data_IF_806945916617
#
_entry.id   IF_806945916617
#
_cell.length_a   1.000
_cell.length_b   1.000
_cell.length_c   1.000
_cell.angle_alpha   90.00
_cell.angle_beta   90.00
_cell.angle_gamma   90.00
#
_symmetry.space_group_name_H-M   'P 1'
#
loop_
_entity.id
_entity.type
_entity.pdbx_description
1 polymer ?
#
# COMPACT_ATOMS: atom_id res chain seq x y z
N UNK A 1 10.83 42.92 -18.35
CA UNK A 1 11.15 42.54 -17.19
C UNK A 1 9.46 42.27 -16.87
N UNK A 2 8.69 41.50 -17.60
CA UNK A 2 7.48 40.32 -17.25
C UNK A 2 7.28 39.69 -16.00
N UNK A 3 7.09 40.07 -14.69
CA UNK A 3 6.63 38.81 -13.45
C UNK A 3 5.68 38.16 -13.86
N UNK A 4 6.25 36.97 -14.41
CA UNK A 4 5.37 35.63 -14.26
C UNK A 4 4.73 35.10 -12.98
N UNK A 5 3.52 35.65 -13.04
CA UNK A 5 3.23 34.94 -11.82
C UNK A 5 2.59 33.63 -11.45
N UNK A 6 3.10 33.14 -10.53
CA UNK A 6 2.21 31.52 -11.05
C UNK A 6 0.65 31.79 -10.94
N UNK A 7 0.00 30.53 -11.36
CA UNK A 7 -1.14 30.50 -11.66
C UNK A 7 -1.99 30.73 -10.80
N UNK A 8 -1.64 29.85 -9.24
CA UNK A 8 -1.97 29.60 -8.38
C UNK A 8 -2.27 30.39 -7.05
N UNK A 9 -1.63 31.89 -7.04
CA UNK A 9 -1.66 33.19 -6.39
C UNK A 9 -2.27 33.75 -5.76
N UNK A 10 -3.46 33.65 -6.81
CA UNK A 10 -4.97 34.43 -7.21
C UNK A 10 -6.25 33.96 -6.95
N UNK A 11 -6.13 32.45 -6.48
CA UNK A 11 -7.15 31.56 -6.28
C UNK A 11 -7.59 32.07 -4.84
N UNK A 12 -8.72 32.54 -4.72
CA UNK A 12 -9.64 32.94 -3.17
C UNK A 12 -9.65 31.89 -2.54
N UNK A 13 -9.60 31.98 -1.63
CA UNK A 13 -9.15 31.07 -0.06
C UNK A 13 -10.47 29.79 -0.13
N UNK A 14 -11.86 30.05 -0.57
CA UNK A 14 -12.97 29.24 -0.82
C UNK A 14 -12.56 28.45 -1.90
N UNK A 15 -11.86 28.72 -3.35
CA UNK A 15 -11.76 28.16 -4.41
C UNK A 15 -10.70 27.26 -3.83
N UNK A 16 -9.89 27.38 -3.56
CA UNK A 16 -8.01 27.00 -2.61
C UNK A 16 -8.35 25.83 -2.15
N UNK A 17 -9.36 26.23 -1.04
CA UNK A 17 -10.10 24.70 0.19
C UNK A 17 -10.99 23.79 -0.32
N UNK A 18 -11.73 24.69 -1.89
CA UNK A 18 -12.61 23.30 -2.58
C UNK A 18 -11.65 22.33 -3.78
N UNK A 19 -10.39 23.37 -3.56
CA UNK A 19 -9.43 22.36 -4.62
C UNK A 19 -8.85 21.37 -2.97
N UNK A 20 -8.28 21.79 -2.52
CA UNK A 20 -7.55 20.72 -1.79
C UNK A 20 -8.73 19.76 -1.05
N UNK A 21 -10.11 19.76 -0.91
CA UNK A 21 -10.78 18.86 -0.47
C UNK A 21 -11.01 17.83 -1.82
N UNK A 22 -11.05 18.48 -3.11
CA UNK A 22 -11.38 17.44 -4.13
C UNK A 22 -10.46 16.25 -4.44
N UNK A 23 -8.88 17.39 -4.25
CA UNK A 23 -7.86 16.43 -4.49
C UNK A 23 -7.56 15.52 -3.31
N UNK A 24 -7.98 15.75 -2.08
CA UNK A 24 -8.32 14.23 -0.75
C UNK A 24 -9.43 13.50 -1.11
N UNK A 25 -10.67 14.00 -1.61
CA UNK A 25 -11.23 12.98 -1.64
C UNK A 25 -11.34 12.15 -3.34
N UNK A 26 -10.30 12.54 -3.67
CA UNK A 26 -10.39 11.88 -5.43
C UNK A 26 -9.28 10.90 -4.98
N UNK A 27 -7.92 11.39 -4.33
CA UNK A 27 -6.75 10.56 -3.98
C UNK A 27 -7.66 9.47 -2.98
N UNK A 28 -8.24 9.64 -1.76
CA UNK A 28 -8.88 8.80 -1.13
C UNK A 28 -9.60 7.81 -1.65
N UNK A 29 -10.50 8.18 -2.77
CA UNK A 29 -11.35 7.44 -3.00
C UNK A 29 -10.73 6.21 -4.23
N UNK A 30 -9.94 7.25 -4.87
CA UNK A 30 -8.56 5.80 -6.11
C UNK A 30 -7.93 5.08 -5.12
N UNK A 31 -7.86 5.25 -4.40
CA UNK A 31 -6.52 4.32 -3.09
C UNK A 31 -7.65 3.44 -2.83
N UNK A 32 -8.56 4.10 -2.18
CA UNK A 32 -9.62 2.48 -1.48
C UNK A 32 -9.99 1.79 -2.69
N UNK A 33 -10.24 2.45 -3.86
CA UNK A 33 -10.62 1.13 -5.24
C UNK A 33 -9.28 0.56 -5.31
N UNK A 34 -8.44 0.73 -5.76
CA UNK A 34 -6.88 0.11 -5.73
C UNK A 34 -7.03 -1.02 -4.35
N UNK A 35 -6.70 -0.99 -3.15
CA UNK A 35 -6.77 -1.51 -2.21
C UNK A 35 -7.87 -2.66 -2.18
N UNK A 36 -8.83 -2.39 -2.56
CA UNK A 36 -10.13 -3.69 -2.27
C UNK A 36 -9.94 -4.20 -3.29
N UNK A 37 -9.34 -4.04 -4.45
CA UNK A 37 -8.78 -4.71 -5.73
C UNK A 37 -7.89 -5.97 -5.08
N UNK A 38 -6.88 -5.12 -4.47
CA UNK A 38 -5.67 -6.17 -4.15
C UNK A 38 -6.10 -6.91 -2.99
N UNK A 39 -7.01 -6.29 -1.82
CA UNK A 39 -7.52 -6.85 -0.76
C UNK A 39 -8.72 -8.22 -1.13
N UNK A 40 -9.47 -8.28 -1.98
CA UNK A 40 -10.24 -9.43 -2.48
C UNK A 40 -9.45 -10.47 -3.03
N UNK A 41 -8.30 -9.90 -3.78
CA UNK A 41 -7.06 -11.39 -4.44
C UNK A 41 -6.55 -11.93 -2.91
N UNK A 42 -5.70 -10.85 -2.28
CA UNK A 42 -5.63 -11.69 -0.98
C UNK A 42 -6.16 -12.45 0.03
N UNK A 43 -7.50 -12.02 -0.19
CA UNK A 43 -8.29 -13.14 0.76
C UNK A 43 -8.90 -14.38 -0.15
N UNK A 44 -9.06 -13.97 -1.34
CA UNK A 44 -9.79 -15.03 -2.08
C UNK A 44 -8.57 -16.28 -2.05
N UNK A 45 -7.49 -16.09 -2.04
CA UNK A 45 -6.10 -16.75 -2.04
C UNK A 45 -5.76 -17.48 -0.81
N UNK A 46 -6.48 -16.82 0.03
CA UNK A 46 -6.30 -17.35 1.61
C UNK A 46 -7.39 -18.29 1.61
N UNK A 47 -8.53 -18.08 0.91
CA UNK A 47 -9.55 -19.08 1.19
C UNK A 47 -9.82 -19.67 0.39
N UNK A 48 -10.45 -19.55 -0.87
CA UNK A 48 -10.43 -20.38 -2.16
C UNK A 48 -9.57 -21.11 -3.07
N UNK A 49 -8.55 -19.82 -3.70
CA UNK A 49 -7.98 -20.44 -4.59
C UNK A 49 -6.91 -21.88 -4.69
N UNK A 50 -6.90 -21.87 -3.43
CA UNK A 50 -5.84 -23.24 -2.96
C UNK A 50 -6.67 -24.42 -3.35
N UNK A 51 -7.96 -24.70 -3.28
CA UNK A 51 -8.59 -25.09 -3.45
C UNK A 51 -8.99 -25.77 -5.11
N UNK A 52 -9.33 -24.57 -5.73
CA UNK A 52 -9.84 -24.23 -6.64
C UNK A 52 -8.77 -24.42 -7.97
N UNK A 53 -7.64 -24.19 -7.52
CA UNK A 53 -6.52 -23.62 -8.74
C UNK A 53 -5.13 -24.68 -8.40
N UNK A 54 -5.01 -24.79 -7.14
CA UNK A 54 -4.15 -25.03 -6.68
C UNK A 54 -3.91 -26.51 -6.22
N UNK A 55 -4.80 -27.34 -5.30
CA UNK A 55 -4.84 -28.72 -5.03
C UNK A 55 -4.39 -29.47 -6.34
N UNK A 56 -4.86 -29.63 -7.49
CA UNK A 56 -4.82 -30.49 -8.36
C UNK A 56 -3.73 -30.52 -8.39
N UNK A 57 -2.26 -29.90 -8.40
CA UNK A 57 -0.76 -29.86 -8.88
C UNK A 57 -0.10 -29.80 -7.86
N UNK A 58 -0.64 -30.01 -6.13
CA UNK A 58 -0.15 -30.41 -5.31
C UNK A 58 -0.73 -31.62 -4.36
N UNK A 59 -0.71 -32.37 -5.23
CA UNK A 59 -1.41 -33.49 -4.78
C UNK A 59 -1.06 -34.71 -3.36
N UNK A 60 0.38 -34.51 -3.76
CA UNK A 60 1.27 -35.44 -3.00
C UNK A 60 1.53 -34.89 -1.75
N UNK A 61 1.32 -33.31 -1.47
CA UNK A 61 2.44 -32.55 -1.04
C UNK A 61 1.45 -31.49 0.25
N UNK A 62 0.39 -32.12 1.01
CA UNK A 62 -0.43 -31.55 2.12
C UNK A 62 0.12 -30.22 2.43
N UNK A 63 -0.54 -29.11 2.42
CA UNK A 63 -0.51 -27.76 2.37
C UNK A 63 0.67 -27.11 1.31
N UNK A 64 1.12 -27.58 0.47
CA UNK A 64 2.15 -26.70 -1.07
C UNK A 64 0.69 -25.73 -1.51
N UNK A 65 -0.47 -26.73 -1.65
CA UNK A 65 -1.24 -25.46 -2.29
C UNK A 65 -1.66 -24.37 -1.99
N UNK A 66 -1.97 -24.10 -0.56
CA UNK A 66 -2.08 -23.25 0.29
C UNK A 66 -0.82 -22.20 0.38
N UNK A 67 0.44 -22.83 0.40
CA UNK A 67 1.94 -21.70 -0.10
C UNK A 67 2.34 -21.13 -1.22
N UNK A 68 1.46 -21.75 -2.42
CA UNK A 68 1.21 -21.63 -3.98
C UNK A 68 0.14 -20.43 -3.98
N UNK A 69 -0.86 -20.89 -3.34
CA UNK A 69 -1.87 -19.54 -3.45
C UNK A 69 -1.54 -18.23 -2.91
N UNK A 70 -0.72 -18.40 -1.84
CA UNK A 70 -0.70 -17.17 -0.77
C UNK A 70 0.91 -16.36 -1.78
N UNK A 71 1.74 -17.18 -2.29
CA UNK A 71 2.95 -16.92 -3.29
C UNK A 71 2.13 -16.18 -4.22
N UNK A 72 1.33 -16.57 -4.63
CA UNK A 72 0.31 -15.27 -5.85
C UNK A 72 0.58 -14.02 -5.85
N UNK A 73 -0.10 -13.70 -4.27
CA UNK A 73 -0.04 -12.49 -3.77
C UNK A 73 1.63 -11.85 -4.48
N UNK A 74 2.49 -12.08 -4.29
CA UNK A 74 3.84 -12.36 -4.14
C UNK A 74 4.27 -11.45 -5.80
N UNK A 75 3.41 -11.99 -6.86
CA UNK A 75 3.85 -11.74 -8.04
C UNK A 75 3.08 -10.47 -8.51
N UNK A 76 2.23 -10.13 -8.05
CA UNK A 76 1.69 -8.58 -8.20
C UNK A 76 2.90 -7.72 -7.96
N UNK A 77 3.18 -8.08 -6.59
CA UNK A 77 4.48 -7.08 -6.17
C UNK A 77 5.98 -6.92 -6.83
N UNK A 78 6.17 -8.14 -7.51
CA UNK A 78 7.38 -8.27 -8.34
C UNK A 78 7.41 -7.39 -9.45
N UNK A 79 6.32 -7.24 -9.67
CA UNK A 79 6.04 -6.89 -11.11
C UNK A 79 5.69 -5.14 -11.05
N UNK A 80 5.89 -4.63 -9.73
CA UNK A 80 5.26 -3.02 -9.68
C UNK A 80 6.64 -2.25 -9.79
N UNK A 81 7.51 -2.53 -9.32
CA UNK A 81 8.63 -1.70 -9.68
C UNK A 81 8.58 -1.86 -11.47
N UNK A 82 8.75 -2.56 -11.93
CA UNK A 82 8.62 -2.57 -13.44
C UNK A 82 7.74 -1.08 -14.02
N UNK A 83 6.39 -1.08 -13.24
CA UNK A 83 5.42 -0.59 -13.94
C UNK A 83 5.49 0.81 -13.54
N UNK A 84 5.95 0.95 -12.51
CA UNK A 84 6.49 2.06 -12.11
C UNK A 84 7.64 3.10 -12.20
N UNK A 85 8.31 2.63 -13.00
CA UNK A 85 9.72 2.91 -14.18
C UNK A 85 8.81 3.55 -15.19
N UNK A 86 7.81 2.59 -15.99
CA UNK A 86 6.79 2.87 -17.22
C UNK A 86 6.14 3.99 -16.96
N UNK A 87 5.14 3.96 -15.74
CA UNK A 87 4.29 4.51 -15.62
C UNK A 87 5.25 6.25 -14.94
N UNK A 88 6.40 6.09 -14.43
CA UNK A 88 6.62 7.48 -14.56
C UNK A 88 7.56 8.13 -15.51
N UNK A 89 8.19 6.92 -16.54
CA UNK A 89 8.12 7.71 -17.90
C UNK A 89 7.25 8.34 -18.90
N UNK A 90 6.17 7.25 -18.79
CA UNK A 90 4.74 7.87 -19.47
C UNK A 90 4.01 9.03 -18.69
N UNK A 91 4.21 9.07 -17.49
CA UNK A 91 3.36 10.13 -16.71
C UNK A 91 4.39 11.39 -16.66
N UNK A 92 5.69 11.67 -16.99
CA UNK A 92 6.27 12.52 -17.15
C UNK A 92 6.29 13.26 -18.64
N UNK A 93 5.27 12.36 -20.21
CA UNK A 93 5.34 13.18 -21.03
C UNK A 93 3.96 13.40 -21.02
N UNK A 94 3.16 12.11 -20.93
CA UNK A 94 1.31 12.15 -20.89
C UNK A 94 0.83 13.23 -20.19
N UNK A 95 1.56 13.23 -18.95
CA UNK A 95 0.58 14.13 -17.83
C UNK A 95 0.33 12.92 -16.53
N UNK A 96 0.35 13.55 -14.82
CA UNK A 96 -0.21 12.13 -13.63
C UNK A 96 -1.36 11.95 -13.64
N UNK A 97 -1.97 13.05 -14.45
CA UNK A 97 -3.78 12.55 -14.47
C UNK A 97 -3.67 11.18 -15.50
N UNK A 98 -3.70 11.10 -16.60
CA UNK A 98 -3.80 10.48 -17.71
C UNK A 98 -2.99 9.27 -17.14
N UNK A 99 -1.61 9.08 -16.75
CA UNK A 99 -1.41 8.10 -16.75
C UNK A 99 -2.34 7.41 -15.13
N UNK A 100 -2.45 8.22 -14.17
CA UNK A 100 -3.34 7.27 -13.31
C UNK A 100 -4.99 6.80 -13.53
N UNK A 101 -5.19 7.46 -14.62
CA UNK A 101 -6.47 7.26 -15.16
C UNK A 101 -6.24 5.59 -15.64
N UNK A 102 -5.33 5.32 -16.70
CA UNK A 102 -5.05 4.57 -17.38
C UNK A 102 -4.84 3.44 -16.53
N UNK A 103 -3.81 3.33 -15.50
CA UNK A 103 -3.52 2.38 -14.73
C UNK A 103 -4.57 1.87 -13.80
N UNK A 104 -5.82 2.91 -13.37
CA UNK A 104 -7.17 2.36 -12.97
C UNK A 104 -7.89 1.37 -13.37
N UNK A 105 -7.39 1.55 -14.71
CA UNK A 105 -9.03 1.11 -16.26
C UNK A 105 -7.84 -0.60 -15.96
N UNK A 106 -6.62 -0.40 -16.43
CA UNK A 106 -5.62 -1.64 -16.01
C UNK A 106 -5.90 -2.26 -15.14
N UNK A 107 -5.65 -1.96 -14.04
CA UNK A 107 -5.99 -2.71 -12.99
C UNK A 107 -7.50 -3.37 -12.76
N UNK A 108 -8.88 -2.20 -12.75
CA UNK A 108 -10.08 -3.17 -12.63
C UNK A 108 -10.53 -4.10 -13.49
N UNK A 109 -10.13 -3.89 -14.97
CA UNK A 109 -9.86 -4.76 -15.80
C UNK A 109 -9.17 -6.37 -15.70
N UNK A 110 -8.04 -6.36 -15.05
CA UNK A 110 -7.49 -7.46 -14.31
C UNK A 110 -8.21 -8.29 -13.41
N UNK A 111 -8.44 -6.78 -12.27
CA UNK A 111 -9.34 -7.34 -11.55
C UNK A 111 -10.83 -8.35 -11.97
N UNK A 112 -11.76 -7.77 -12.72
CA UNK A 112 -12.79 -8.48 -13.45
C UNK A 112 -12.39 -9.27 -14.37
N UNK A 113 -11.35 -9.44 -14.67
CA UNK A 113 -11.07 -10.67 -15.24
C UNK A 113 -10.43 -11.98 -14.75
N UNK A 114 -9.92 -11.34 -13.23
CA UNK A 114 -9.92 -12.59 -12.19
C UNK A 114 -11.13 -13.12 -12.15
N UNK A 115 -12.41 -12.81 -11.79
CA UNK A 115 -13.82 -13.38 -11.07
C UNK A 115 -13.77 -14.32 -12.48
N UNK A 116 -13.67 -13.78 -13.85
CA UNK A 116 -14.37 -14.73 -14.61
C UNK A 116 -13.29 -15.96 -15.09
N UNK A 117 -12.08 -16.07 -14.74
CA UNK A 117 -11.24 -17.35 -14.59
C UNK A 117 -11.70 -18.38 -14.58
N UNK A 118 -11.84 -19.71 -15.37
CA UNK A 118 -12.87 -20.72 -14.95
C UNK A 118 -11.33 -22.00 -14.08
N UNK A 119 -12.02 -22.81 -13.13
CA UNK A 119 -11.28 -23.41 -12.58
C UNK A 119 -10.46 -24.44 -13.19
N UNK A 120 -9.40 -24.89 -12.56
CA UNK A 120 -8.76 -26.04 -12.86
C UNK A 120 -9.45 -27.37 -13.27
N UNK A 121 -10.57 -27.26 -12.97
CA UNK A 121 -11.13 -28.66 -13.66
C UNK A 121 -11.58 -28.45 -14.92
N UNK A 122 -11.92 -26.83 -15.00
CA UNK A 122 -12.49 -27.02 -16.41
C UNK A 122 -11.61 -27.01 -17.64
N UNK A 123 -10.06 -25.76 -17.49
CA UNK A 123 -9.65 -25.76 -18.09
C UNK A 123 -7.67 -26.43 -18.15
N UNK A 124 -7.97 -27.02 -16.68
CA UNK A 124 -6.52 -27.70 -16.61
C UNK A 124 -5.14 -26.61 -15.77
N UNK A 125 -4.39 -27.18 -16.22
CA UNK A 125 -3.04 -25.87 -15.77
C UNK A 125 -3.24 -24.52 -16.76
N UNK A 126 -4.53 -24.06 -17.30
CA UNK A 126 -4.28 -22.88 -17.73
C UNK A 126 -4.79 -21.93 -17.17
N UNK A 127 -5.61 -22.25 -16.45
CA UNK A 127 -6.73 -21.57 -14.76
C UNK A 127 -5.54 -20.90 -13.90
N UNK A 128 -4.26 -21.53 -13.19
CA UNK A 128 -3.59 -20.79 -12.74
C UNK A 128 -2.64 -19.90 -13.86
N UNK A 129 -2.60 -20.70 -14.69
CA UNK A 129 -1.67 -19.51 -15.60
C UNK A 129 -2.31 -18.09 -15.92
N UNK A 130 -3.74 -18.54 -16.03
CA UNK A 130 -3.92 -17.31 -16.44
C UNK A 130 -4.37 -15.97 -14.64
N UNK A 131 -4.57 -16.82 -13.99
CA UNK A 131 -4.60 -16.04 -12.56
C UNK A 131 -3.17 -15.35 -12.65
N UNK A 132 -1.91 -16.07 -12.67
CA UNK A 132 -1.13 -15.46 -12.70
C UNK A 132 -0.66 -14.28 -13.63
N UNK A 133 -0.90 -14.31 -15.19
CA UNK A 133 -0.36 -13.40 -16.09
C UNK A 133 -1.32 -12.14 -15.81
N UNK A 134 -3.00 -12.23 -14.96
CA UNK A 134 -3.84 -11.22 -14.92
C UNK A 134 -3.30 -11.00 -13.05
N UNK A 135 -2.07 -11.15 -12.47
CA UNK A 135 -1.61 -10.76 -11.39
C UNK A 135 -0.20 -9.88 -11.89
N UNK A 136 0.09 -10.04 -12.89
CA UNK A 136 1.47 -9.73 -13.33
C UNK A 136 0.67 -7.92 -14.25
N UNK A 137 -0.50 -8.13 -14.48
CA UNK A 137 -1.12 -6.93 -15.00
C UNK A 137 -1.51 -5.52 -13.74
N UNK A 138 -2.24 -6.75 -13.01
CA UNK A 138 -2.40 -5.76 -11.88
C UNK A 138 -1.24 -5.30 -10.89
N UNK A 139 -0.09 -5.78 -11.03
CA UNK A 139 1.09 -5.58 -10.27
C UNK A 139 1.09 -4.50 -11.06
N UNK A 140 1.89 -4.78 -12.57
CA UNK A 140 2.36 -3.67 -13.06
C UNK A 140 1.48 -2.31 -12.95
N UNK A 141 -0.08 -2.50 -13.47
CA UNK A 141 -0.77 -1.28 -13.27
C UNK A 141 -0.25 -0.68 -11.99
N UNK A 142 -0.46 -1.07 -10.51
CA UNK A 142 0.06 -0.79 -9.62
C UNK A 142 1.12 0.54 -9.32
N UNK A 143 2.18 -0.06 -9.90
CA UNK A 143 3.77 0.65 -9.13
C UNK A 143 3.73 2.08 -9.62
N UNK A 144 2.74 2.64 -11.01
CA UNK A 144 2.93 4.28 -10.36
C UNK A 144 1.84 4.69 -9.77
N UNK A 145 0.80 4.04 -9.46
CA UNK A 145 -0.27 4.70 -8.83
C UNK A 145 -0.29 5.33 -7.13
N UNK A 146 0.53 4.85 -6.31
CA UNK A 146 0.84 5.38 -4.94
C UNK A 146 1.66 6.37 -5.09
N UNK A 147 2.64 6.24 -5.66
CA UNK A 147 3.54 7.67 -5.36
C UNK A 147 2.75 8.79 -6.17
N UNK A 148 1.98 8.98 -6.92
CA UNK A 148 1.05 9.83 -7.86
C UNK A 148 0.51 10.00 -6.57
N UNK A 149 -0.43 9.47 -5.84
CA UNK A 149 -1.47 9.72 -5.11
C UNK A 149 -0.65 10.44 -3.95
N UNK A 150 0.10 9.89 -3.28
CA UNK A 150 1.17 10.53 -2.04
C UNK A 150 1.37 12.02 -2.59
N UNK A 151 2.20 12.34 -3.64
CA UNK A 151 2.56 13.28 -3.86
C UNK A 151 1.55 14.04 -4.32
N UNK A 152 0.43 14.19 -4.98
CA UNK A 152 -0.64 14.66 -4.74
C UNK A 152 -1.31 15.35 -3.73
N UNK A 153 -1.52 14.38 -2.84
CA UNK A 153 -2.00 14.76 -1.42
C UNK A 153 -0.75 15.97 -1.07
N UNK A 154 -0.21 15.52 -0.58
CA UNK A 154 1.54 16.40 -0.15
C UNK A 154 1.56 17.70 -1.04
N UNK A 155 1.74 17.43 -2.31
CA UNK A 155 1.84 18.79 -2.64
C UNK A 155 1.10 19.56 -2.52
N UNK A 156 -0.36 19.66 -2.75
CA UNK A 156 -1.92 20.46 -2.38
C UNK A 156 -1.72 20.57 -0.81
N UNK A 157 -0.71 20.18 0.19
CA UNK A 157 -0.90 20.17 1.53
C UNK A 157 -0.36 21.77 2.53
N UNK A 158 -1.61 22.45 3.10
CA UNK A 158 -0.76 23.65 3.99
C UNK A 158 0.20 23.11 4.51
N UNK A 159 1.35 24.07 4.31
CA UNK A 159 2.65 24.61 5.29
C UNK A 159 1.94 23.46 6.60
N UNK A 160 2.91 22.26 7.65
CA UNK A 160 3.01 22.29 8.56
C UNK A 160 1.70 21.26 8.89
N UNK A 161 1.06 20.37 7.73
CA UNK A 161 0.29 19.59 7.34
C UNK A 161 0.20 18.53 6.60
N UNK A 162 1.43 17.92 6.14
CA UNK A 162 1.84 17.32 5.32
C UNK A 162 1.43 15.84 5.56
N UNK A 163 1.91 15.48 6.32
CA UNK A 163 1.73 13.94 7.60
C UNK A 163 0.18 13.74 7.12
N UNK A 164 -0.59 14.87 7.85
CA UNK A 164 -2.04 14.88 7.40
C UNK A 164 -2.86 14.42 6.41
N UNK A 165 -2.21 15.16 5.54
CA UNK A 165 -3.05 14.83 4.39
C UNK A 165 -2.40 14.44 3.47
N UNK A 166 -0.82 13.97 3.57
CA UNK A 166 -0.21 12.44 3.44
C UNK A 166 -1.10 11.66 3.62
N UNK A 167 -1.72 11.18 5.10
CA UNK A 167 -2.66 10.37 5.25
C UNK A 167 -4.11 9.91 4.53
N UNK A 168 -4.12 10.86 4.27
CA UNK A 168 -5.48 10.47 3.10
C UNK A 168 -5.69 9.53 2.47
N UNK A 169 -4.41 9.28 1.07
CA UNK A 169 -4.02 8.18 0.86
C UNK A 169 -3.88 7.08 0.93
N UNK A 170 -3.65 6.91 2.40
CA UNK A 170 -2.93 6.06 3.27
C UNK A 170 -4.09 5.18 4.03
N UNK A 171 -4.98 6.04 4.59
CA UNK A 171 -6.39 5.85 5.18
C UNK A 171 -7.34 5.02 3.92
N UNK A 172 -7.24 5.48 2.55
CA UNK A 172 -7.58 4.29 1.67
C UNK A 172 -7.23 3.03 1.94
N UNK A 173 -5.90 2.50 2.08
CA UNK A 173 -6.06 1.38 2.82
C UNK A 173 -7.21 -0.04 3.49
N UNK A 174 -6.78 0.63 4.83
CA UNK A 174 -7.95 0.31 5.54
C UNK A 174 -9.44 0.25 4.88
N UNK A 175 -9.70 1.71 4.38
CA UNK A 175 -11.15 1.25 3.44
C UNK A 175 -11.12 0.25 2.79
N UNK A 176 -10.61 0.23 1.69
CA UNK A 176 -10.53 -0.83 0.92
C UNK A 176 -10.62 -2.42 1.38
N UNK A 177 -9.88 -2.59 2.92
CA UNK A 177 -10.25 -3.51 3.45
C UNK A 177 -11.41 -3.82 4.01
N UNK A 178 -11.72 -2.67 4.57
CA UNK A 178 -13.35 -2.74 4.99
C UNK A 178 -14.20 -3.12 4.04
N UNK A 179 -14.07 -2.64 2.84
CA UNK A 179 -15.12 -2.77 1.51
C UNK A 179 -15.07 -4.14 1.14
N UNK A 180 -13.62 -4.87 0.60
CA UNK A 180 -13.37 -6.07 0.64
C UNK A 180 -14.07 -7.36 1.51
N UNK A 181 -13.20 -7.36 3.17
CA UNK A 181 -14.10 -8.09 3.91
C UNK A 181 -15.62 -7.90 4.00
N UNK A 182 -15.89 -6.81 4.31
CA UNK A 182 -17.38 -6.28 4.13
C UNK A 182 -18.10 -7.21 3.33
N UNK A 183 -17.78 -6.86 2.21
CA UNK A 183 -18.18 -7.23 0.56
C UNK A 183 -18.22 -9.03 0.88
N UNK A 184 -17.08 -9.64 1.27
CA UNK A 184 -16.97 -11.51 1.79
C UNK A 184 -18.04 -11.64 2.41
N UNK A 185 -18.24 -10.41 3.46
CA UNK A 185 -18.66 -10.69 4.21
C UNK A 185 -20.60 -11.01 4.64
N UNK A 186 -20.81 -10.07 3.64
CA UNK A 186 -22.04 -9.86 3.41
C UNK A 186 -22.47 -11.25 2.39
N UNK A 187 -21.71 -11.42 1.49
CA UNK A 187 -22.05 -12.53 0.47
C UNK A 187 -22.04 -13.64 0.64
N UNK A 188 -21.69 -13.87 1.79
CA UNK A 188 -21.26 -15.69 2.70
C UNK A 188 -22.48 -15.33 3.53
N UNK A 189 -22.74 -14.45 4.07
CA UNK A 189 -24.67 -14.38 4.92
C UNK A 189 -25.25 -14.67 3.61
N UNK A 190 -25.99 -14.08 2.70
CA UNK A 190 -26.42 -13.75 1.73
C UNK A 190 -26.80 -15.40 0.64
N UNK A 191 -25.47 -16.11 0.69
CA UNK A 191 -25.62 -17.08 -0.16
C UNK A 191 -24.82 -18.40 0.43
N UNK A 192 -24.71 -17.93 1.82
CA UNK A 192 -23.98 -19.25 2.63
C UNK A 192 -22.58 -19.80 2.04
N UNK A 193 -22.25 -20.22 3.19
CA UNK A 193 -20.56 -20.99 2.52
C UNK A 193 -20.25 -21.65 1.71
N UNK A 194 -21.10 -22.71 1.10
CA UNK A 194 -20.87 -23.79 0.20
C UNK A 194 -21.02 -22.85 -0.60
N UNK A 195 -22.43 -21.99 -1.56
CA UNK A 195 -21.97 -21.29 -2.66
C UNK A 195 -21.21 -19.91 -2.59
N UNK A 196 -21.44 -19.74 -1.76
CA UNK A 196 -19.87 -18.81 -1.42
C UNK A 196 -18.30 -18.84 -2.16
N UNK A 197 -18.01 -20.07 -1.67
CA UNK A 197 -16.48 -21.17 -2.10
C UNK A 197 -17.00 -21.66 -3.38
N UNK A 198 -17.89 -22.19 -3.71
CA UNK A 198 -18.41 -22.88 -4.95
C UNK A 198 -17.62 -21.47 -6.08
N UNK A 199 -18.63 -20.50 -6.08
CA UNK A 199 -19.01 -19.37 -7.35
C UNK A 199 -18.86 -17.63 -6.96
N UNK A 200 -19.78 -17.49 -5.50
CA UNK A 200 -19.55 -16.35 -5.07
C UNK A 200 -19.02 -15.59 -4.84
N UNK A 201 -17.39 -16.14 -4.74
CA UNK A 201 -15.97 -14.72 -4.63
C UNK A 201 -16.26 -14.57 -5.57
N UNK A 202 -16.78 -15.03 -7.01
CA UNK A 202 -16.54 -14.21 -8.67
C UNK A 202 -17.40 -12.70 -8.38
N UNK A 203 -18.30 -12.93 -7.54
CA UNK A 203 -18.90 -11.20 -7.39
C UNK A 203 -17.83 -10.15 -6.57
N UNK A 204 -17.41 -10.48 -5.47
CA UNK A 204 -16.38 -9.56 -5.28
C UNK A 204 -15.66 -9.19 -6.21
N UNK A 205 -15.13 -9.92 -7.42
CA UNK A 205 -14.02 -9.08 -8.38
C UNK A 205 -15.06 -8.81 -9.86
N UNK A 206 -16.26 -8.84 -9.74
CA UNK A 206 -17.08 -8.31 -10.67
C UNK A 206 -17.55 -7.09 -9.91
N UNK A 207 -17.28 -6.85 -8.95
CA UNK A 207 -18.37 -4.99 -8.30
C UNK A 207 -16.85 -4.26 -8.36
N UNK A 208 -16.01 -4.85 -8.76
CA UNK A 208 -14.70 -3.88 -9.33
C UNK A 208 -14.77 -2.96 -10.39
N UNK A 209 -15.93 -3.79 -11.12
CA UNK A 209 -16.27 -2.94 -12.89
C UNK A 209 -16.66 -1.52 -12.32
N UNK A 210 -17.94 -1.53 -11.04
CA UNK A 210 -18.78 -0.06 -10.81
C UNK A 210 -17.50 0.39 -10.10
N UNK A 211 -16.68 -0.16 -9.04
CA UNK A 211 -15.80 0.80 -8.65
C UNK A 211 -15.01 1.72 -9.51
N UNK A 212 -14.07 0.96 -10.55
CA UNK A 212 -13.42 1.42 -11.07
C UNK A 212 -14.03 2.36 -11.60
N UNK A 213 -15.57 2.59 -12.41
CA UNK A 213 -16.34 3.30 -12.97
C UNK A 213 -16.13 4.77 -12.44
N UNK A 214 -17.01 4.31 -11.13
CA UNK A 214 -16.50 5.58 -9.70
C UNK A 214 -15.28 6.09 -9.94
N UNK A 215 -14.08 5.44 -9.64
CA UNK A 215 -13.02 5.79 -9.73
C UNK A 215 -12.42 6.66 -11.05
N UNK A 216 -13.04 6.25 -12.03
CA UNK A 216 -12.36 7.27 -12.95
C UNK A 216 -13.48 8.31 -13.30
N UNK A 217 -14.86 8.27 -13.05
CA UNK A 217 -15.54 9.60 -13.11
C UNK A 217 -15.10 10.47 -11.87
N UNK A 218 -14.67 10.26 -10.46
CA UNK A 218 -14.00 11.07 -9.85
C UNK A 218 -12.21 11.65 -10.13
N UNK A 219 -11.72 10.85 -10.72
CA UNK A 219 -10.00 11.09 -11.34
C UNK A 219 -10.45 12.27 -12.58
N UNK A 220 -11.42 12.02 -13.64
CA UNK A 220 -11.73 12.90 -14.34
C UNK A 220 -12.22 14.64 -13.92
N UNK A 221 -12.83 14.72 -12.78
CA UNK A 221 -12.95 15.86 -12.38
C UNK A 221 -11.54 16.45 -11.05
N UNK A 222 -10.22 15.69 -11.19
CA UNK A 222 -9.38 16.54 -10.14
C UNK A 222 -8.59 17.18 -11.02
N UNK A 223 -7.92 18.18 -10.47
CA UNK A 223 -7.23 19.11 -12.22
C UNK A 223 -5.48 18.35 -11.60
N UNK A 224 -4.59 18.82 -12.49
CA UNK A 224 -2.85 18.33 -12.36
C UNK A 224 -2.15 18.77 -10.90
N UNK A 225 -1.12 18.67 -11.06
CA UNK A 225 -0.32 19.02 -10.01
C UNK A 225 0.03 20.20 -10.03
N UNK A 226 0.28 21.26 -9.43
CA UNK A 226 0.76 22.62 -9.59
C UNK A 226 2.32 22.39 -9.75
N UNK A 227 2.84 21.51 -8.97
CA UNK A 227 4.11 20.85 -8.90
C UNK A 227 4.73 20.54 -10.32
N UNK A 228 3.66 19.88 -11.07
CA UNK A 228 3.71 19.40 -12.33
C UNK A 228 3.44 20.25 -12.92
N UNK A 229 2.46 21.31 -13.29
CA UNK A 229 2.30 21.89 -14.31
C UNK A 229 3.67 23.24 -14.31
N UNK A 230 4.12 23.59 -13.16
CA UNK A 230 5.49 24.27 -13.09
C UNK A 230 6.93 23.82 -13.23
N UNK A 231 6.67 22.17 -13.18
CA UNK A 231 7.87 21.86 -14.27
C UNK A 231 7.62 21.29 -15.79
N UNK A 232 6.55 21.39 -16.31
CA UNK A 232 6.25 21.47 -17.88
C UNK A 232 6.81 23.03 -17.97
N UNK A 233 6.17 23.78 -17.21
CA UNK A 233 6.13 25.46 -17.98
C UNK A 233 7.74 25.10 -18.14
N UNK A 234 8.57 24.61 -17.07
CA UNK A 234 9.63 25.23 -16.88
C UNK A 234 10.66 24.27 -17.98
N UNK A 235 10.11 23.62 -19.11
CA UNK A 235 10.90 22.73 -19.65
C UNK A 235 12.12 22.01 -18.81
N UNK A 236 11.98 21.92 -17.43
CA UNK A 236 12.97 21.54 -16.60
C UNK A 236 12.81 19.80 -16.59
N UNK A 237 12.75 18.77 -17.96
CA UNK A 237 12.88 18.01 -18.37
C UNK A 237 13.67 17.22 -17.91
N UNK A 238 14.49 16.36 -16.74
CA UNK A 238 15.03 15.80 -16.94
C UNK A 238 14.96 14.11 -17.99
N UNK A 239 16.00 14.48 -18.41
CA UNK A 239 16.13 13.66 -20.00
C UNK A 239 16.23 12.08 -19.37
N UNK A 240 16.43 11.84 -18.44
CA UNK A 240 16.76 10.31 -17.69
C UNK A 240 16.42 10.47 -15.68
N UNK A 241 15.28 10.28 -15.40
CA UNK A 241 15.23 10.81 -14.12
C UNK A 241 15.74 9.69 -13.50
N UNK A 242 15.73 8.15 -14.01
CA UNK A 242 16.32 7.05 -13.31
C UNK A 242 17.41 6.80 -13.32
N UNK A 243 18.10 7.53 -14.09
CA UNK A 243 19.65 7.45 -13.73
C UNK A 243 20.50 8.33 -13.01
N UNK A 244 19.68 9.86 -13.08
CA UNK A 244 20.09 10.53 -11.92
C UNK A 244 19.32 10.26 -10.29
N UNK A 245 18.28 9.41 -10.52
CA UNK A 245 17.72 9.08 -8.98
C UNK A 245 18.84 8.23 -8.83
N UNK A 246 19.24 6.98 -9.24
CA UNK A 246 20.00 5.94 -8.75
C UNK A 246 21.94 6.24 -8.80
N UNK A 247 22.18 7.72 -9.34
CA UNK A 247 23.50 7.90 -9.06
C UNK A 247 23.56 8.20 -7.82
N UNK A 248 22.66 9.64 -7.89
CA UNK A 248 22.41 10.91 -6.40
C UNK A 248 21.65 10.84 -5.60
N UNK A 249 20.75 9.41 -5.62
CA UNK A 249 19.31 8.95 -4.31
C UNK A 249 19.51 7.83 -4.09
N UNK A 250 20.37 6.50 -4.40
CA UNK A 250 20.40 5.43 -4.12
C UNK A 250 20.08 5.12 -2.46
N UNK A 251 20.70 5.75 -1.74
CA UNK A 251 20.78 5.82 -0.62
C UNK A 251 19.03 6.18 0.10
N UNK A 252 18.20 7.17 -0.04
CA UNK A 252 17.26 7.58 0.13
C UNK A 252 16.41 6.41 -0.63
N UNK A 253 16.65 5.66 -1.92
CA UNK A 253 15.88 4.85 -2.29
C UNK A 253 15.50 3.36 -1.76
N UNK A 254 16.88 3.14 -1.60
CA UNK A 254 17.32 1.78 -0.38
C UNK A 254 16.25 2.03 1.31
N UNK A 255 16.37 3.32 1.82
CA UNK A 255 16.00 3.80 3.35
C UNK A 255 14.70 3.35 3.14
N UNK A 256 14.08 4.30 2.16
CA UNK A 256 12.85 4.06 1.84
C UNK A 256 12.09 3.10 1.49
N UNK A 257 12.78 1.94 1.08
CA UNK A 257 11.95 0.30 0.80
C UNK A 257 12.03 0.19 1.94
N UNK A 258 13.62 0.04 3.24
CA UNK A 258 13.71 -0.65 4.01
C UNK A 258 12.76 -0.14 5.30
N UNK A 259 12.59 1.11 5.15
CA UNK A 259 11.39 1.26 5.97
C UNK A 259 9.80 1.11 5.68
N UNK A 260 9.59 0.89 4.67
CA UNK A 260 8.47 0.24 4.60
C UNK A 260 8.06 -1.53 4.70
N UNK A 261 9.43 -2.46 4.75
CA UNK A 261 9.52 -3.18 5.26
C UNK A 261 8.30 -4.02 6.21
N UNK A 262 8.13 -3.59 7.34
CA UNK A 262 7.76 -4.18 8.53
C UNK A 262 6.26 -3.66 8.19
N UNK A 263 5.79 -2.09 8.06
CA UNK A 263 4.23 -2.11 8.02
C UNK A 263 3.51 -2.74 6.64
N UNK A 264 4.33 -3.25 5.07
CA UNK A 264 3.89 -4.38 4.56
C UNK A 264 3.63 -5.52 5.03
N UNK A 265 4.36 -6.48 5.45
CA UNK A 265 4.66 -7.47 5.97
C UNK A 265 3.54 -7.56 7.21
N UNK A 266 3.57 -6.56 8.03
CA UNK A 266 2.37 -7.20 9.32
C UNK A 266 1.42 -6.50 8.71
N UNK A 267 0.85 -5.66 8.04
CA UNK A 267 -0.27 -5.33 7.26
C UNK A 267 -1.14 -6.04 6.18
N UNK A 268 -0.34 -6.87 5.22
CA UNK A 268 -0.35 -8.34 5.00
C UNK A 268 -0.90 -9.64 5.36
N UNK A 269 -0.10 -9.90 7.03
CA UNK A 269 -0.63 -10.82 7.77
C UNK A 269 -2.11 -10.48 7.90
N UNK A 270 -2.44 -9.30 8.94
CA UNK A 270 -3.75 -9.02 8.73
C UNK A 270 -4.74 -9.03 7.73
N UNK A 271 -4.45 -9.30 6.28
CA UNK A 271 -4.92 -9.08 5.52
C UNK A 271 -5.28 -10.78 4.49
N UNK A 272 -4.51 -11.35 4.94
CA UNK A 272 -4.75 -12.36 3.88
C UNK A 272 -4.05 -13.59 4.88
N UNK A 273 -3.27 -13.69 6.08
CA UNK A 273 -3.02 -14.85 7.03
C UNK A 273 -3.97 -15.15 8.17
N UNK A 274 -4.00 -13.96 8.63
CA UNK A 274 -5.31 -14.30 10.25
C UNK A 274 -5.99 -14.53 9.88
N UNK A 275 -6.97 -14.31 8.44
CA UNK A 275 -8.31 -15.10 8.56
C UNK A 275 -8.05 -16.24 7.71
N UNK A 276 -7.42 -16.88 7.10
CA UNK A 276 -6.57 -17.99 7.11
C UNK A 276 -6.68 -19.06 8.13
N UNK A 277 -5.74 -18.20 9.47
CA UNK A 277 -5.22 -19.19 10.11
C UNK A 277 -6.01 -19.77 11.51
N UNK A 278 -7.18 -18.72 11.41
CA UNK A 278 -8.51 -19.27 12.13
C UNK A 278 -9.60 -20.02 11.74
N UNK A 279 -9.90 -19.61 10.41
CA UNK A 279 -10.73 -20.35 9.36
C UNK A 279 -10.52 -21.76 8.97
N UNK A 280 -9.07 -21.61 8.71
CA UNK A 280 -8.68 -23.22 7.93
C UNK A 280 -8.03 -24.02 9.05
N UNK A 281 -7.45 -23.76 9.92
CA UNK A 281 -6.53 -24.48 11.11
C UNK A 281 -7.22 -25.87 11.25
N UNK A 282 -6.53 -26.88 11.86
CA UNK A 282 -6.84 -28.29 11.79
C UNK A 282 -7.58 -28.63 12.89
N UNK A 283 -7.15 -28.07 14.00
CA UNK A 283 -7.60 -27.90 15.41
C UNK A 283 -8.41 -26.57 15.50
N UNK A 284 -9.83 -26.63 16.00
CA UNK A 284 -10.89 -25.81 16.49
C UNK A 284 -11.04 -24.93 15.62
N UNK A 285 -11.39 -24.95 14.15
CA UNK A 285 -11.35 -23.93 12.69
C UNK A 285 -12.82 -23.30 13.47
N UNK A 286 -12.59 -21.80 13.29
CA UNK A 286 -13.50 -20.72 13.40
C UNK A 286 -14.47 -20.50 12.56
N UNK A 287 -16.14 -20.78 12.49
CA UNK A 287 -16.55 -19.77 11.09
C UNK A 287 -16.33 -18.94 10.47
N UNK A 288 -16.37 -18.71 9.49
CA UNK A 288 -15.45 -17.70 8.35
C UNK A 288 -16.86 -16.48 9.01
N UNK A 289 -17.50 -16.29 9.08
CA UNK A 289 -18.24 -14.74 9.25
C UNK A 289 -18.09 -14.41 10.56
N UNK A 290 -18.08 -14.51 11.58
CA UNK A 290 -17.32 -14.18 12.96
C UNK A 290 -15.99 -13.49 12.65
N UNK A 291 -15.24 -14.33 12.44
CA UNK A 291 -13.38 -13.94 11.99
C UNK A 291 -13.46 -12.95 11.03
N UNK A 292 -14.21 -12.88 10.06
CA UNK A 292 -14.40 -11.60 8.60
C UNK A 292 -15.12 -10.63 9.91
N UNK A 293 -16.04 -10.71 10.34
CA UNK A 293 -16.50 -9.22 11.55
C UNK A 293 -15.62 -8.96 12.31
N UNK A 294 -14.85 -9.85 13.18
CA UNK A 294 -13.81 -9.45 13.60
C UNK A 294 -12.45 -8.81 13.01
N UNK A 295 -12.18 -9.28 11.95
CA UNK A 295 -11.03 -8.58 11.36
C UNK A 295 -11.70 -6.82 10.54
N UNK A 296 -12.82 -6.71 10.34
CA UNK A 296 -13.84 -5.65 9.70
C UNK A 296 -13.00 -4.57 11.45
N UNK A 297 -13.55 -5.19 12.39
CA UNK A 297 -13.37 -4.01 13.55
C UNK A 297 -11.95 -3.95 13.65
N UNK A 298 -11.14 -5.01 13.50
CA UNK A 298 -9.45 -4.28 13.53
C UNK A 298 -9.46 -3.31 12.60
N UNK A 299 -9.67 -3.71 11.11
CA UNK A 299 -9.46 -2.35 9.88
C UNK A 299 -9.37 -1.06 10.67
N UNK A 300 -11.30 -0.89 11.22
CA UNK A 300 -11.20 0.27 11.74
C UNK A 300 -10.40 0.84 12.41
N UNK A 301 -9.61 0.35 13.53
CA UNK A 301 -8.99 0.37 13.99
C UNK A 301 -7.43 0.69 12.97
N UNK A 302 -6.82 0.30 12.32
CA UNK A 302 -5.83 0.94 11.35
C UNK A 302 -6.03 1.89 10.53
N UNK A 303 -7.37 2.14 10.41
CA UNK A 303 -8.07 3.51 9.87
C UNK A 303 -8.04 4.51 9.98
N UNK A 304 -8.47 4.72 11.79
CA UNK A 304 -8.20 5.73 12.81
C UNK A 304 -6.76 5.80 13.08
N UNK A 305 -6.26 5.11 13.56
CA UNK A 305 -4.62 4.92 14.07
C UNK A 305 -3.80 5.50 12.65
N UNK A 306 -3.95 5.27 11.22
CA UNK A 306 -3.63 5.83 10.39
C UNK A 306 -3.57 7.34 9.95
N UNK A 307 -4.94 7.66 10.80
CA UNK A 307 -4.94 9.17 10.42
C UNK A 307 -4.11 9.70 11.51
N UNK A 308 -4.82 9.51 13.03
CA UNK A 308 -4.14 9.82 14.20
C UNK A 308 -2.31 10.07 14.21
N UNK A 309 -1.57 8.93 13.07
CA UNK A 309 -0.60 8.85 12.55
C UNK A 309 0.07 10.27 12.04
N UNK A 310 -0.77 10.49 11.04
CA UNK A 310 -0.33 11.78 10.52
C UNK A 310 -0.93 12.72 10.82
N UNK A 311 -1.55 13.03 11.83
CA UNK A 311 -1.54 14.27 12.69
C UNK A 311 -0.50 14.18 13.62
N UNK A 312 -0.17 13.49 14.37
CA UNK A 312 1.12 12.92 15.33
C UNK A 312 2.43 13.44 14.45
N UNK A 313 2.77 12.67 12.94
CA UNK A 313 4.20 13.50 12.41
C UNK A 313 3.92 14.37 12.27
N UNK A 314 2.98 15.60 12.04
CA UNK A 314 3.18 17.00 11.49
C UNK A 314 3.43 17.24 13.27
N UNK A 315 3.19 16.93 14.62
CA UNK A 315 2.83 17.63 16.08
C UNK A 315 4.44 17.00 16.43
N UNK A 316 5.54 15.96 16.22
CA UNK A 316 6.23 15.24 16.64
C UNK A 316 7.32 14.99 15.67
N UNK A 317 7.48 15.34 14.72
CA UNK A 317 7.97 14.76 13.75
C UNK A 317 7.87 12.89 12.99
N UNK A 318 8.22 13.31 11.82
CA UNK A 318 7.74 12.03 10.78
C UNK A 318 8.13 10.87 11.29
N UNK A 319 10.03 10.97 11.54
CA UNK A 319 10.81 9.91 12.27
C UNK A 319 10.23 9.14 13.37
N UNK A 320 9.72 10.03 14.41
CA UNK A 320 9.58 9.63 15.51
C UNK A 320 8.13 8.86 15.68
N UNK A 321 7.43 9.46 15.11
CA UNK A 321 6.06 8.78 14.79
C UNK A 321 6.45 7.91 14.37
N UNK A 322 6.87 7.58 13.19
CA UNK A 322 7.14 5.82 12.95
C UNK A 322 8.17 4.72 13.51
N UNK A 323 9.31 5.33 14.56
CA UNK A 323 9.88 4.84 16.07
C UNK A 323 9.00 4.23 16.42
N UNK A 324 8.05 5.12 16.71
CA UNK A 324 7.08 4.76 18.19
C UNK A 324 6.30 3.54 17.60
N UNK A 325 5.77 3.91 16.18
CA UNK A 325 5.01 2.63 15.40
C UNK A 325 5.63 1.39 15.12
N UNK A 326 7.16 1.67 15.39
CA UNK A 326 7.75 0.25 14.78
C UNK A 326 8.10 -0.24 16.33
N UNK A 327 8.05 0.36 17.34
CA UNK A 327 8.99 -0.11 18.75
C UNK A 327 7.03 -0.92 19.23
N UNK A 328 6.23 -0.52 18.64
CA UNK A 328 4.73 -0.98 19.60
C UNK A 328 5.24 -2.18 18.62
N UNK A 329 5.09 -1.97 17.49
CA UNK A 329 4.84 -3.78 16.26
C UNK A 329 5.62 -4.46 17.02
N UNK A 330 7.15 -4.37 17.26
CA UNK A 330 8.14 -4.79 18.00
C UNK A 330 7.65 -5.97 19.20
N UNK A 331 7.70 -5.07 20.36
CA UNK A 331 7.03 -5.49 21.62
C UNK A 331 5.57 -6.12 21.71
N UNK A 332 4.70 -5.93 20.74
CA UNK A 332 3.69 -6.37 20.96
C UNK A 332 3.51 -7.85 20.04
N UNK A 333 4.64 -7.71 19.54
CA UNK A 333 4.72 -9.04 18.08
C UNK A 333 4.01 -10.52 18.61
N UNK A 334 4.52 -10.64 20.01
CA UNK A 334 4.78 -11.73 20.65
C UNK A 334 3.96 -12.08 21.33
N UNK A 335 3.26 -11.18 22.68
CA UNK A 335 1.90 -11.01 23.22
C UNK A 335 0.45 -11.35 22.60
N UNK A 336 0.63 -10.53 21.13
CA UNK A 336 -0.27 -10.76 20.04
C UNK A 336 -0.57 -12.10 19.75
N UNK A 337 0.52 -12.97 19.09
CA UNK A 337 0.49 -14.15 19.04
C UNK A 337 -0.14 -15.46 20.00
N UNK A 338 0.49 -14.67 21.85
CA UNK A 338 -0.16 -15.48 22.78
C UNK A 338 -1.28 -15.72 22.86
N UNK A 339 -2.04 -14.48 22.74
CA UNK A 339 -3.78 -14.00 22.46
C UNK A 339 -4.35 -15.09 21.40
N UNK A 340 -3.93 -14.45 20.39
CA UNK A 340 -4.24 -15.38 18.80
C UNK A 340 -4.57 -16.88 19.04
N UNK A 341 -3.33 -17.64 20.33
CA UNK A 341 -3.23 -18.41 20.34
C UNK A 341 -4.51 -19.34 21.24
N UNK A 342 -4.71 -18.46 21.86
CA UNK A 342 -5.93 -19.15 22.91
C UNK A 342 -7.73 -18.91 22.59
N UNK A 343 -7.34 -18.07 21.59
CA UNK A 343 -8.51 -18.11 20.44
C UNK A 343 -9.29 -19.46 20.07
N UNK A 344 -10.20 -19.85 20.59
CA UNK A 344 -10.79 -21.11 20.36
C UNK A 344 -11.83 -21.26 19.66
N UNK A 345 -12.84 -20.70 20.34
CA UNK A 345 -14.36 -20.29 20.24
C UNK A 345 -14.60 -19.27 19.72
N UNK A 346 -15.62 -19.35 18.77
CA UNK A 346 -16.27 -17.44 18.48
C UNK A 346 -16.28 -16.59 19.88
N UNK A 347 -16.52 -16.58 21.00
CA UNK A 347 -16.63 -16.19 22.05
C UNK A 347 -15.55 -15.71 22.74
N UNK A 348 -14.32 -16.75 22.04
CA UNK A 348 -13.05 -15.77 21.90
C UNK A 348 -12.52 -14.74 21.38
N UNK A 349 -13.32 -14.46 20.17
CA UNK A 349 -13.03 -13.46 19.44
C UNK A 349 -11.91 -12.38 19.21
N UNK A 350 -13.07 -12.07 20.23
CA UNK A 350 -12.45 -10.89 21.31
C UNK A 350 -10.78 -10.44 21.60
N UNK A 351 -10.30 -11.40 22.01
CA UNK A 351 -8.49 -11.65 22.18
C UNK A 351 -7.92 -11.58 20.93
N UNK A 352 -8.75 -11.92 20.10
CA UNK A 352 -8.43 -11.63 18.61
C UNK A 352 -8.44 -10.25 18.10
N UNK A 353 -9.57 -9.57 18.28
CA UNK A 353 -9.91 -8.10 18.23
C UNK A 353 -9.10 -7.08 19.01
N UNK A 354 -8.71 -7.74 20.33
CA UNK A 354 -7.85 -6.67 20.90
C UNK A 354 -6.71 -6.74 20.15
N UNK A 355 -6.17 -7.92 20.14
CA UNK A 355 -4.49 -8.37 19.76
C UNK A 355 -4.28 -6.97 18.36
N UNK A 356 -5.32 -7.38 17.53
CA UNK A 356 -5.11 -6.99 16.24
C UNK A 356 -5.39 -5.38 16.15
N UNK A 357 -6.12 -4.70 17.33
CA UNK A 357 -6.48 -3.64 17.58
C UNK A 357 -4.96 -2.85 18.19
N UNK A 358 -4.38 -3.25 18.98
CA UNK A 358 -2.99 -2.83 19.59
C UNK A 358 -2.06 -2.93 17.89
N UNK A 359 -2.23 -3.73 17.38
CA UNK A 359 -1.29 -4.22 16.59
C UNK A 359 -1.75 -2.71 15.13
N UNK A 360 -2.96 -2.30 15.18
CA UNK A 360 -2.84 -1.59 13.84
C UNK A 360 -2.79 0.10 14.40
N UNK A 361 -2.39 0.30 16.21
CA UNK A 361 -1.55 1.45 16.36
C UNK A 361 -0.32 1.40 15.80
N UNK A 362 0.82 1.03 16.17
CA UNK A 362 1.74 0.69 15.35
C UNK A 362 1.80 0.46 13.90
N UNK A 363 0.95 -0.30 13.28
CA UNK A 363 0.74 -0.01 11.35
C UNK A 363 0.58 1.33 11.47
N UNK A 364 -0.51 1.83 12.16
CA UNK A 364 -1.50 3.23 11.92
C UNK A 364 0.20 4.36 12.15
N UNK A 365 0.40 4.44 13.23
CA UNK A 365 1.88 5.21 13.56
C UNK A 365 2.68 5.28 12.54
N UNK A 366 2.90 3.98 11.65
CA UNK A 366 4.07 4.10 10.98
C UNK A 366 3.81 4.08 9.21
N UNK A 367 2.54 4.54 9.00
CA UNK A 367 2.12 4.25 7.64
C UNK A 367 1.17 5.89 7.94
N UNK A 368 0.94 6.28 8.51
CA UNK A 368 0.61 7.75 8.41
C UNK A 368 1.36 8.82 8.06
N UNK A 369 2.23 9.07 8.47
CA UNK A 369 3.25 10.03 7.98
C UNK A 369 4.19 9.76 6.22
N UNK A 370 4.14 8.34 6.32
CA UNK A 370 5.05 7.57 5.30
C UNK A 370 4.91 8.69 3.82
N UNK A 371 4.20 9.38 3.24
CA UNK A 371 3.61 9.93 1.96
C UNK A 371 4.62 11.32 2.48
N UNK A 372 4.26 11.82 3.24
CA UNK A 372 5.17 13.25 3.97
C UNK A 372 6.74 13.11 3.79
N UNK A 373 7.18 11.96 4.64
CA UNK A 373 8.46 11.51 4.66
C UNK A 373 9.08 11.57 3.69
N UNK A 374 8.39 10.44 2.64
CA UNK A 374 8.76 9.89 1.50
C UNK A 374 9.04 11.35 0.26
N UNK A 375 7.69 12.27 0.30
CA UNK A 375 7.97 13.45 -0.06
C UNK A 375 9.00 13.92 0.08
N UNK A 376 9.46 14.19 1.07
CA UNK A 376 10.49 15.25 1.61
C UNK A 376 12.16 15.05 1.59
N UNK A 377 12.32 12.79 1.29
CA UNK A 377 13.35 12.50 1.15
C UNK A 377 14.39 12.91 -0.43
N UNK A 378 13.35 12.98 -1.49
CA UNK A 378 13.79 13.25 -2.80
C UNK A 378 13.62 14.88 -2.98
N UNK A 379 14.29 15.49 -4.36
CA UNK A 379 14.14 16.42 -5.08
C UNK A 379 13.40 16.51 -5.73
N UNK A 380 13.09 17.64 -6.28
CA UNK A 380 11.55 17.78 -7.22
C UNK A 380 11.43 17.25 -8.34
N UNK A 381 12.75 16.80 -8.69
CA UNK A 381 13.56 16.49 -9.72
C UNK A 381 13.51 15.18 -10.20
N UNK A 382 13.14 14.53 -8.82
CA UNK A 382 13.22 12.92 -9.55
C UNK A 382 12.39 12.32 -8.51
N UNK A 383 11.62 13.20 -7.08
CA UNK A 383 10.66 12.56 -6.39
C UNK A 383 9.83 11.42 -6.76
N UNK A 384 8.91 11.88 -7.89
CA UNK A 384 7.84 10.96 -8.52
C UNK A 384 8.98 9.42 -8.33
N UNK A 385 9.55 9.65 -9.63
CA UNK A 385 10.72 8.16 -9.53
C UNK A 385 10.85 7.47 -8.06
N UNK A 386 11.63 8.64 -7.04
CA UNK A 386 12.14 8.14 -5.68
C UNK A 386 11.08 7.29 -4.91
N UNK A 387 10.08 7.90 -4.85
CA UNK A 387 9.11 8.05 -4.22
C UNK A 387 8.07 6.43 -4.21
N UNK A 388 8.04 6.45 -5.52
CA UNK A 388 7.37 5.28 -6.40
C UNK A 388 8.15 4.08 -6.36
N UNK A 389 9.43 4.07 -6.52
CA UNK A 389 10.47 3.24 -6.62
C UNK A 389 10.68 2.71 -5.20
N UNK A 390 11.00 3.25 -4.28
CA UNK A 390 11.13 3.34 -3.04
C UNK A 390 10.26 2.18 -2.15
N UNK A 391 8.55 2.75 -2.66
CA UNK A 391 7.55 2.38 -2.18
C UNK A 391 7.42 0.82 -3.09
N UNK A 392 7.52 1.06 -4.03
CA UNK A 392 7.51 -0.59 -4.93
C UNK A 392 8.43 -1.68 -4.57
N UNK A 393 9.63 -1.33 -4.14
CA UNK A 393 10.61 -1.84 -3.44
C UNK A 393 10.63 -2.41 -1.88
N UNK A 394 9.80 -1.77 -1.49
CA UNK A 394 9.58 -1.85 0.17
C UNK A 394 8.62 -2.80 -0.04
N UNK A 395 7.16 -3.06 -1.27
CA UNK A 395 6.33 -3.89 -0.86
C UNK A 395 6.91 -5.23 -1.18
N UNK A 396 7.68 -5.45 -1.98
CA UNK A 396 8.65 -6.62 -2.63
C UNK A 396 9.02 -6.86 -1.41
N UNK A 397 10.11 -6.67 -0.80
CA UNK A 397 11.27 -6.68 0.23
C UNK A 397 9.64 -7.28 1.49
N UNK A 398 8.94 -6.50 1.96
CA UNK A 398 7.80 -7.11 3.14
C UNK A 398 7.13 -7.37 2.63
N UNK A 399 5.93 -6.86 2.20
CA UNK A 399 4.46 -7.98 1.61
C UNK A 399 4.32 -8.77 0.73
N UNK A 400 5.15 -8.98 -0.24
CA UNK A 400 4.98 -9.50 -1.50
C UNK A 400 4.72 -11.14 -0.55
N UNK A 401 5.68 -11.60 -0.16
CA UNK A 401 5.84 -12.87 0.35
C UNK A 401 5.55 -13.27 1.95
N UNK A 402 5.62 -12.39 2.73
CA UNK A 402 5.08 -12.45 4.30
C UNK A 402 3.75 -13.30 4.54
N UNK A 403 2.73 -13.74 3.93
CA UNK A 403 1.89 -14.48 4.01
C UNK A 403 1.79 -15.65 3.90
N UNK A 404 3.24 -16.09 2.77
CA UNK A 404 3.64 -17.21 2.37
C UNK A 404 4.77 -17.56 3.14
N UNK A 405 5.61 -16.74 3.66
CA UNK A 405 6.68 -16.91 4.56
C UNK A 405 5.90 -17.27 6.12
N UNK A 406 5.09 -16.94 6.69
CA UNK A 406 4.55 -16.64 7.70
C UNK A 406 3.75 -18.82 7.76
N UNK A 407 3.19 -18.76 6.81
CA UNK A 407 2.19 -20.24 6.52
C UNK A 407 3.32 -21.12 6.00
N UNK A 408 4.72 -21.08 5.77
CA UNK A 408 5.98 -21.91 5.58
C UNK A 408 6.63 -21.93 7.39
N UNK A 409 6.99 -21.28 8.02
CA UNK A 409 7.09 -21.18 9.57
C UNK A 409 5.95 -21.48 10.20
N UNK A 410 4.81 -21.61 10.07
CA UNK A 410 3.47 -22.30 10.84
C UNK A 410 3.74 -23.81 10.53
N UNK A 411 3.97 -24.29 9.13
CA UNK A 411 3.82 -25.69 8.74
C UNK A 411 5.42 -26.50 9.28
N UNK A 412 6.02 -25.72 9.04
CA UNK A 412 7.69 -26.36 10.04
C UNK A 412 7.37 -26.09 11.41
N UNK A 413 7.11 -25.30 12.06
CA UNK A 413 7.13 -25.49 13.51
C UNK A 413 6.68 -26.04 14.16
N UNK A 414 4.98 -25.53 13.82
CA UNK A 414 3.48 -25.53 14.38
C UNK A 414 3.33 -24.71 15.55
N UNK A 415 4.37 -23.62 15.63
CA UNK A 415 4.02 -22.54 16.50
C UNK A 415 4.25 -21.02 15.96
N UNK A 416 2.71 -20.93 16.25
CA UNK A 416 2.80 -19.34 15.86
C UNK A 416 3.09 -18.06 16.22
N UNK A 417 3.41 -18.58 17.31
CA UNK A 417 4.84 -17.34 18.42
C UNK A 417 5.87 -17.10 17.40
N UNK A 418 6.36 -18.02 16.56
CA UNK A 418 7.54 -17.93 15.27
C UNK A 418 7.84 -16.96 14.26
N UNK A 419 5.84 -16.95 14.19
CA UNK A 419 5.20 -15.83 13.10
C UNK A 419 5.68 -14.14 13.66
N UNK A 420 5.59 -14.01 15.37
CA UNK A 420 5.80 -12.92 16.01
C UNK A 420 7.50 -12.46 15.87
N UNK A 421 8.72 -13.73 16.27
CA UNK A 421 9.66 -13.64 16.26
C UNK A 421 9.92 -13.06 14.61
N UNK A 422 9.65 -13.62 13.70
CA UNK A 422 9.62 -12.50 11.79
C UNK A 422 8.76 -11.43 12.13
N UNK A 423 7.91 -10.87 12.94
CA UNK A 423 7.10 -10.09 13.06
C UNK A 423 8.09 -8.63 13.74
N UNK A 424 9.22 -9.24 14.65
CA UNK A 424 9.96 -8.58 15.29
C UNK A 424 11.33 -8.24 14.58
N UNK A 425 12.21 -8.89 13.61
CA UNK A 425 12.95 -8.60 13.26
C UNK A 425 12.17 -7.39 11.41
N UNK A 426 11.48 -7.60 11.06
CA UNK A 426 11.20 -6.86 10.03
C UNK A 426 10.70 -5.70 10.49
N UNK A 427 10.36 -5.36 12.03
CA UNK A 427 10.04 -3.95 13.06
C UNK A 427 11.42 -3.46 13.28
N UNK A 428 12.53 -4.73 13.73
CA UNK A 428 13.71 -3.78 13.90
C UNK A 428 14.22 -2.79 12.54
N UNK A 429 14.72 -4.14 11.43
CA UNK A 429 15.19 -3.81 10.40
C UNK A 429 14.67 -2.25 10.07
N UNK A 430 13.14 -2.28 9.87
CA UNK A 430 12.50 -0.92 9.72
C UNK A 430 12.85 0.45 10.36
N UNK A 431 12.75 0.29 11.97
CA UNK A 431 12.89 0.99 12.85
C UNK A 431 14.53 1.60 13.09
N UNK A 432 15.60 0.89 12.88
CA UNK A 432 16.84 1.28 12.15
C UNK A 432 16.69 1.95 10.88
N UNK A 433 16.12 1.28 9.64
CA UNK A 433 15.90 2.26 8.18
C UNK A 433 15.28 3.82 8.75
N UNK A 434 14.27 4.06 9.58
CA UNK A 434 13.77 5.25 10.03
C UNK A 434 14.75 6.29 10.50
N UNK A 435 15.48 5.54 11.73
CA UNK A 435 16.37 6.41 12.44
C UNK A 435 17.34 7.00 11.60
N UNK A 436 18.23 6.07 10.38
CA UNK A 436 18.62 6.67 9.47
C UNK A 436 18.26 7.93 8.58
N UNK A 437 17.09 7.94 8.86
CA UNK A 437 16.98 9.53 7.87
C UNK A 437 16.49 10.72 8.91
N UNK A 438 17.25 11.55 8.17
CA UNK A 438 16.93 12.95 8.67
C UNK A 438 15.86 13.83 8.67
N UNK A 439 15.14 13.78 9.34
CA UNK A 439 13.43 14.43 9.76
C UNK A 439 14.07 15.90 9.19
N UNK A 440 13.18 16.31 8.20
CA UNK A 440 13.43 17.77 7.33
C UNK A 440 11.71 17.99 7.48
N UNK A 441 10.84 18.14 8.49
CA UNK A 441 9.88 19.37 8.61
C UNK A 441 9.89 20.35 8.03
N UNK A 442 8.71 20.99 6.85
CA UNK A 442 8.85 22.53 6.01
C UNK A 442 9.78 22.32 5.19
N UNK A 443 10.63 21.21 4.68
CA UNK A 443 11.46 21.50 3.45
C UNK A 443 10.27 22.15 2.51
N UNK A 444 11.15 23.19 1.96
CA UNK A 444 10.12 23.61 0.50
C UNK A 444 10.24 22.58 -0.77
N UNK A 445 8.91 22.52 -1.03
CA UNK A 445 8.34 21.33 -2.23
C UNK A 445 8.65 21.96 -3.98
N UNK A 446 8.37 22.93 -3.70
CA UNK A 446 8.41 23.96 -4.98
C UNK A 446 9.79 23.74 -5.75
N UNK A 447 9.86 23.93 -7.09
CA UNK A 447 11.13 23.93 -7.95
C UNK A 447 12.32 24.97 -7.60
N UNK A 448 11.72 26.02 -7.28
CA UNK A 448 12.40 27.12 -6.57
C UNK A 448 13.57 27.03 -6.04
N UNK A 449 13.00 27.03 -4.91
CA UNK A 449 13.87 26.35 -3.36
C UNK A 449 15.15 25.51 -4.15
N UNK A 450 14.76 24.39 -4.99
CA UNK A 450 15.72 23.18 -5.19
C UNK A 450 16.42 24.08 -5.96
N UNK A 451 16.31 25.08 -6.84
CA UNK A 451 17.45 25.52 -8.03
C UNK A 451 18.53 26.46 -6.54
N UNK A 452 17.75 27.22 -5.92
CA UNK A 452 18.05 28.16 -4.44
C UNK A 452 19.45 27.39 -3.97
N UNK A 453 18.98 25.84 -3.30
CA UNK A 453 19.81 25.15 -2.83
C UNK A 453 21.06 24.58 -3.78
N UNK A 454 20.73 24.81 -5.02
CA UNK A 454 22.32 24.05 -5.58
C UNK A 454 22.68 25.34 -5.82
N UNK A 455 22.56 26.61 -5.84
CA UNK A 455 23.30 27.99 -6.15
C UNK A 455 24.06 28.18 -4.84
N UNK A 456 23.66 27.83 -3.54
CA UNK A 456 24.17 28.55 -2.17
C UNK A 456 25.19 26.55 -1.61
N UNK A 457 24.66 25.71 -2.18
CA UNK A 457 25.37 24.46 -2.30
C UNK A 457 27.14 24.61 -3.07
N UNK A 458 26.52 25.17 -4.57
CA UNK A 458 27.86 25.53 -5.23
C UNK A 458 28.66 26.92 -4.56
N UNK A 459 27.86 28.12 -4.18
CA UNK A 459 27.97 28.82 -3.45
C UNK A 459 29.58 28.91 -2.26
N UNK A 460 28.57 27.61 -1.51
CA UNK A 460 29.72 27.14 0.00
C UNK A 460 30.84 26.14 -0.78
N UNK A 461 30.61 25.56 -1.68
CA UNK A 461 31.94 24.41 -2.29
C UNK A 461 33.06 25.32 -2.79
N UNK A 462 32.77 26.01 -3.79
CA UNK A 462 33.51 27.38 -4.37
C UNK A 462 34.35 28.10 -3.08
N UNK A 463 33.33 28.62 -2.18
CA UNK A 463 34.19 29.07 -1.03
C UNK A 463 35.09 28.54 -0.29
N UNK A 464 35.06 26.86 -0.59
CA UNK A 464 35.58 25.78 0.50
C UNK A 464 36.67 25.69 -0.26
N UNK A 465 37.29 25.90 -1.46
CA UNK A 465 38.12 25.87 -2.98
C UNK A 465 39.12 27.05 -2.53
N UNK A 466 38.42 28.23 -2.13
CA UNK A 466 39.58 28.84 -2.19
C UNK A 466 40.26 29.67 -0.85
N UNK A 467 40.20 28.95 0.53
CA UNK A 467 40.38 28.93 1.77
C UNK A 467 41.30 27.47 1.87
#
# INVERSE_FOLDING_TARGET
MTTSTAPTAHLDAKTKRKEERRVLAGTLVGTSIEWYDFFIYAQAASLVFANLYFNPLAKDAPGLAQVISLATIGISFLFRPLGAIVAGHLGDKLGRKKMLVLTLMMMGFATAAIGLVPTYETIGVAAPLLLMLLRVLQGFSAGGEWGGAALMAVEHAPKGRRSLFGAYPQIGVPIGMILATGVIFMLQQILGMEAFLAWGWRITFLISIVLVIVGYLIRMAVSESPVFEELQERRAESSAPLGKLMKHNKREVFLSAFIFIANNAIGYLLIAFFIGFLAKREVDPLPLGPVLGATVIGSFGWLTFTFLGGWLGDKIGRVRTFQLGYALLAVWAIPMWMMIKQVKTVDDLWMYVVAVLIMTVGLGLSYGPQAALYAEMFPSSVRYSGVSIGYALGTVLGGAFAPMISQMILNRTGEPNMIGVYMIIVSVISFIAVTMVKDRPGRDLHVQDALAMREETRRTTARSFRD
#
